data_IF_744879275304
#
_entry.id   IF_744879275304
#
_cell.length_a   1.000
_cell.length_b   1.000
_cell.length_c   1.000
_cell.angle_alpha   90.00
_cell.angle_beta   90.00
_cell.angle_gamma   90.00
#
_symmetry.space_group_name_H-M   'P 1'
#
loop_
_entity.id
_entity.type
_entity.pdbx_description
1 polymer ?
#
# COMPACT_ATOMS: atom_id res chain seq x y z
N UNK A 1 -30.11 10.77 -13.45
CA UNK A 1 -30.53 10.72 -11.56
C UNK A 1 -29.62 10.81 -11.32
N UNK A 2 -28.77 11.69 -10.45
CA UNK A 2 -27.84 12.35 -9.71
C UNK A 2 -27.73 11.79 -8.55
N UNK A 3 -27.83 10.26 -7.79
CA UNK A 3 -27.84 10.02 -6.39
C UNK A 3 -27.26 11.21 -5.37
N UNK A 4 -27.55 11.68 -4.64
CA UNK A 4 -27.37 12.88 -3.72
C UNK A 4 -25.94 12.10 -2.65
N UNK A 5 -24.61 12.66 -3.31
CA UNK A 5 -23.43 12.00 -3.12
C UNK A 5 -23.44 12.40 -1.66
N UNK A 6 -23.96 13.26 -1.04
CA UNK A 6 -23.78 14.05 0.65
C UNK A 6 -23.81 12.83 1.45
N UNK A 7 -24.84 12.04 0.91
CA UNK A 7 -24.34 10.83 2.15
C UNK A 7 -23.43 9.66 2.42
N UNK A 8 -22.44 9.93 1.33
CA UNK A 8 -21.70 8.42 1.55
C UNK A 8 -20.42 8.70 1.91
N UNK A 9 -19.91 7.47 1.98
CA UNK A 9 -17.84 7.52 2.45
C UNK A 9 -17.24 6.59 1.92
N UNK A 10 -16.10 6.87 1.64
CA UNK A 10 -15.23 5.51 1.20
C UNK A 10 -14.77 4.90 2.69
N UNK A 11 -14.78 3.09 2.76
CA UNK A 11 -14.19 2.77 3.91
C UNK A 11 -13.02 1.48 3.54
N UNK A 12 -12.43 1.36 4.45
CA UNK A 12 -11.70 0.03 4.38
C UNK A 12 -11.55 -0.74 4.87
N UNK A 13 -11.63 -2.21 5.15
CA UNK A 13 -12.23 -3.28 5.75
C UNK A 13 -11.44 -4.16 5.97
N UNK A 14 -10.60 -4.33 7.20
CA UNK A 14 -9.20 -5.11 6.86
C UNK A 14 -9.49 -6.52 7.77
N UNK A 15 -9.47 -7.40 7.10
CA UNK A 15 -9.45 -8.78 7.44
C UNK A 15 -8.06 -9.81 7.36
N UNK A 16 -7.94 -10.52 8.72
CA UNK A 16 -6.55 -11.10 8.69
C UNK A 16 -6.87 -12.86 7.66
N UNK A 17 -6.30 -13.02 6.94
CA UNK A 17 -6.31 -14.13 6.29
C UNK A 17 -5.58 -15.56 6.77
N UNK A 18 -5.80 -16.91 6.12
CA UNK A 18 -4.71 -17.68 6.36
C UNK A 18 -4.56 -18.43 5.41
N UNK A 19 -3.49 -18.08 4.40
CA UNK A 19 -2.96 -18.68 3.64
C UNK A 19 -2.12 -19.92 3.47
N UNK A 20 -2.66 -21.18 2.82
CA UNK A 20 -1.50 -22.20 2.81
C UNK A 20 -0.27 -21.81 2.39
N UNK A 21 0.50 -22.88 2.31
CA UNK A 21 1.81 -22.58 1.86
C UNK A 21 2.05 -22.19 0.37
N UNK A 22 1.50 -23.16 -0.53
CA UNK A 22 1.11 -22.70 -1.46
C UNK A 22 0.61 -21.35 -2.31
N UNK A 23 -0.48 -21.05 -1.38
CA UNK A 23 -1.06 -19.84 -1.74
C UNK A 23 -0.22 -18.53 -1.04
N UNK A 24 0.28 -18.81 -0.36
CA UNK A 24 1.76 -17.66 0.03
C UNK A 24 2.37 -17.66 -1.00
N UNK A 25 2.96 -18.74 -1.66
CA UNK A 25 4.08 -18.57 -2.73
C UNK A 25 3.16 -17.67 -3.86
N UNK A 26 2.30 -17.83 -4.15
CA UNK A 26 0.78 -17.66 -5.18
C UNK A 26 0.95 -15.72 -5.07
N UNK A 27 0.74 -15.98 -3.25
CA UNK A 27 0.48 -13.90 -3.41
C UNK A 27 1.52 -13.56 -3.57
N UNK A 28 2.38 -14.12 -3.19
CA UNK A 28 4.33 -13.30 -3.20
C UNK A 28 4.47 -13.17 -4.74
N UNK A 29 4.40 -14.17 -5.64
CA UNK A 29 4.70 -14.09 -7.02
C UNK A 29 3.80 -12.80 -7.80
N UNK A 30 2.93 -12.39 -7.06
CA UNK A 30 2.00 -11.72 -7.80
C UNK A 30 2.52 -10.10 -7.07
N UNK A 31 2.76 -10.65 -5.95
CA UNK A 31 3.82 -9.13 -5.19
C UNK A 31 4.85 -8.75 -6.08
N UNK A 32 6.00 -9.80 -6.74
CA UNK A 32 6.90 -9.67 -7.30
C UNK A 32 6.73 -9.02 -8.66
N UNK A 33 5.69 -9.93 -9.06
CA UNK A 33 5.15 -9.29 -10.42
C UNK A 33 4.66 -7.46 -10.63
N UNK A 34 4.12 -7.40 -9.55
CA UNK A 34 3.98 -6.06 -9.49
C UNK A 34 5.02 -5.52 -8.99
N UNK A 35 5.73 -6.00 -8.56
CA UNK A 35 7.38 -5.20 -8.51
C UNK A 35 8.07 -4.90 -9.57
N UNK A 36 8.04 -5.98 -10.02
CA UNK A 36 8.94 -6.01 -11.44
C UNK A 36 8.54 -4.95 -12.30
N UNK A 37 6.67 -4.98 -12.48
CA UNK A 37 6.27 -3.77 -13.63
C UNK A 37 6.73 -2.53 -13.18
N UNK A 38 6.09 -2.60 -11.88
CA UNK A 38 6.27 -1.23 -11.20
C UNK A 38 7.87 -0.29 -11.87
N UNK A 39 8.66 -1.21 -11.09
CA UNK A 39 10.42 -0.29 -11.56
C UNK A 39 10.91 -0.87 -13.25
N UNK A 40 9.86 -1.18 -13.85
CA UNK A 40 10.32 -1.82 -15.28
C UNK A 40 9.44 -0.12 -16.06
N UNK A 41 8.05 0.19 -15.32
CA UNK A 41 7.74 1.58 -16.34
C UNK A 41 8.00 2.05 -15.56
N UNK A 42 8.73 2.07 -13.75
CA UNK A 42 9.43 3.82 -13.38
C UNK A 42 10.59 3.60 -14.19
N UNK A 43 11.58 3.14 -14.80
CA UNK A 43 12.89 2.93 -15.62
C UNK A 43 12.48 3.53 -17.15
N UNK A 44 11.60 3.41 -17.65
CA UNK A 44 11.08 3.22 -18.91
C UNK A 44 10.58 4.85 -18.72
N UNK A 45 9.79 5.61 -17.98
CA UNK A 45 9.26 7.00 -17.76
C UNK A 45 10.76 7.56 -17.63
N UNK A 46 11.56 7.52 -16.75
CA UNK A 46 13.14 8.13 -16.41
C UNK A 46 13.50 8.23 -17.76
N UNK A 47 14.10 6.89 -18.11
CA UNK A 47 14.72 6.98 -19.42
C UNK A 47 13.62 8.30 -20.41
N UNK A 48 12.35 7.74 -20.89
CA UNK A 48 11.70 8.85 -21.86
C UNK A 48 12.12 9.96 -21.44
N UNK A 49 12.02 10.69 -20.13
CA UNK A 49 11.63 12.25 -19.55
C UNK A 49 13.38 12.53 -20.51
N UNK A 50 14.46 11.31 -19.84
CA UNK A 50 16.10 11.77 -19.84
C UNK A 50 16.23 12.01 -21.44
N UNK A 51 15.55 11.08 -22.43
CA UNK A 51 15.80 11.20 -23.72
C UNK A 51 15.44 13.00 -24.09
N UNK A 52 14.22 13.39 -23.82
CA UNK A 52 13.77 15.38 -24.09
C UNK A 52 14.84 16.23 -23.58
N UNK A 53 15.81 15.62 -23.22
CA UNK A 53 16.77 16.67 -22.43
C UNK A 53 17.92 17.40 -22.84
N UNK A 54 18.72 18.19 -23.89
CA UNK A 54 19.79 17.89 -24.59
C UNK A 54 21.13 18.00 -23.67
N UNK A 55 21.08 17.75 -22.51
CA UNK A 55 22.14 17.90 -21.60
C UNK A 55 21.28 17.67 -19.96
N UNK A 56 22.47 16.66 -19.55
CA UNK A 56 21.81 16.05 -18.12
C UNK A 56 23.25 16.48 -17.11
N UNK A 57 22.57 16.07 -16.20
CA UNK A 57 23.28 16.92 -14.33
C UNK A 57 24.15 15.62 -13.73
N UNK A 58 25.30 15.71 -13.89
CA UNK A 58 26.17 15.15 -13.21
C UNK A 58 26.80 15.20 -12.15
N UNK A 59 27.18 14.53 -11.23
CA UNK A 59 27.57 15.12 -9.52
C UNK A 59 29.02 15.31 -10.05
N UNK A 60 29.28 16.27 -9.67
CA UNK A 60 31.09 16.63 -9.72
C UNK A 60 31.42 15.66 -8.79
N UNK A 61 33.10 14.77 -8.94
CA UNK A 61 33.66 14.29 -7.78
C UNK A 61 34.36 15.42 -7.15
N UNK A 62 34.82 15.31 -6.40
CA UNK A 62 35.38 15.69 -5.15
C UNK A 62 37.11 15.66 -6.05
N UNK A 63 37.78 16.78 -5.70
CA UNK A 63 39.28 16.41 -5.90
C UNK A 63 40.06 15.36 -5.04
N UNK A 64 40.76 14.55 -5.65
CA UNK A 64 40.92 13.20 -5.85
C UNK A 64 40.50 12.42 -5.22
N UNK A 65 39.11 12.36 -5.30
CA UNK A 65 37.97 10.98 -5.46
C UNK A 65 38.14 10.16 -6.12
N UNK A 66 37.93 8.93 -5.67
CA UNK A 66 38.05 7.83 -6.77
C UNK A 66 36.97 7.51 -7.30
N UNK A 67 36.78 7.28 -8.57
CA UNK A 67 34.81 7.44 -9.13
C UNK A 67 34.80 5.72 -9.17
N UNK A 68 35.61 4.98 -9.40
CA UNK A 68 35.39 3.15 -8.99
C UNK A 68 34.94 3.21 -8.00
N UNK A 69 34.56 3.51 -6.88
CA UNK A 69 34.85 3.68 -5.15
C UNK A 69 33.59 3.45 -4.90
N UNK A 70 32.91 2.24 -4.09
CA UNK A 70 31.42 1.81 -3.81
C UNK A 70 30.47 3.14 -3.48
N UNK A 71 31.39 4.09 -3.00
CA UNK A 71 30.47 5.27 -2.56
C UNK A 71 31.46 6.90 -2.87
N UNK A 72 31.49 7.38 -3.96
CA UNK A 72 32.50 8.32 -4.40
C UNK A 72 32.03 9.07 -3.71
N UNK A 73 32.81 10.46 -3.53
CA UNK A 73 33.01 11.42 -2.57
C UNK A 73 32.76 12.76 -3.32
N UNK A 74 31.57 13.10 -3.72
CA UNK A 74 31.08 14.67 -4.63
C UNK A 74 31.72 15.85 -3.92
N UNK A 75 31.59 16.29 -4.96
CA UNK A 75 32.24 17.60 -4.60
C UNK A 75 30.82 18.48 -4.05
N UNK A 76 30.93 19.42 -3.29
CA UNK A 76 30.04 20.47 -2.48
C UNK A 76 30.67 21.98 -2.97
N UNK A 77 29.19 22.56 -2.95
CA UNK A 77 29.77 24.18 -3.24
C UNK A 77 29.86 24.91 -2.00
N UNK A 78 29.88 26.09 -1.83
CA UNK A 78 29.85 26.96 -1.06
C UNK A 78 28.74 26.89 -0.25
N UNK A 79 27.74 26.69 -0.69
CA UNK A 79 26.17 26.31 0.00
C UNK A 79 25.80 25.43 0.72
N UNK A 80 27.39 24.42 0.52
CA UNK A 80 27.25 22.87 0.77
C UNK A 80 25.68 22.14 0.42
N UNK A 81 25.59 22.79 -1.35
CA UNK A 81 24.78 22.31 -1.54
C UNK A 81 25.34 20.90 -2.93
N UNK A 82 25.28 19.75 -3.50
CA UNK A 82 25.89 19.04 -4.80
C UNK A 82 26.24 19.81 -5.76
N UNK A 83 27.53 19.96 -5.97
CA UNK A 83 28.07 20.58 -7.35
C UNK A 83 28.04 19.98 -8.42
N UNK A 84 27.02 19.98 -9.78
CA UNK A 84 26.72 19.27 -10.63
C UNK A 84 27.05 19.70 -12.09
N UNK A 85 27.66 19.23 -13.03
CA UNK A 85 28.22 19.86 -14.25
C UNK A 85 27.15 19.34 -15.09
N UNK A 86 27.05 20.17 -16.46
CA UNK A 86 26.02 19.86 -17.32
C UNK A 86 26.96 19.11 -18.39
N UNK A 87 26.44 17.67 -19.05
CA UNK A 87 27.29 17.16 -19.96
C UNK A 87 25.97 17.18 -20.99
N UNK A 88 26.46 16.83 -22.05
CA UNK A 88 25.98 16.23 -23.39
C UNK A 88 25.02 14.84 -23.32
N UNK A 89 23.83 15.15 -23.41
CA UNK A 89 23.11 13.63 -23.16
C UNK A 89 23.01 12.94 -24.58
N UNK A 90 23.72 11.73 -24.45
CA UNK A 90 23.68 10.84 -25.81
C UNK A 90 22.70 10.15 -26.45
N UNK A 91 21.50 9.88 -25.25
CA UNK A 91 20.58 9.57 -25.79
C UNK A 91 19.28 10.76 -26.14
N UNK A 92 19.38 11.99 -26.48
CA UNK A 92 18.79 13.02 -26.50
C UNK A 92 18.17 12.83 -28.34
N UNK A 93 16.77 12.89 -28.19
CA UNK A 93 16.41 12.83 -28.95
C UNK A 93 15.03 13.98 -28.88
N UNK A 94 15.13 15.09 -30.09
CA UNK A 94 14.20 15.91 -30.03
C UNK A 94 12.91 15.50 -30.39
N UNK A 95 12.29 14.93 -30.93
CA UNK A 95 10.93 14.13 -31.49
C UNK A 95 10.69 13.27 -29.86
N UNK A 96 11.86 13.19 -28.96
CA UNK A 96 11.25 12.07 -27.70
C UNK A 96 10.37 13.29 -26.93
N UNK A 97 9.17 12.25 -26.51
CA UNK A 97 7.86 12.42 -25.59
C UNK A 97 8.53 11.67 -24.11
N UNK A 98 7.98 12.34 -22.88
CA UNK A 98 7.81 11.72 -21.96
C UNK A 98 6.57 11.17 -21.36
N UNK A 99 7.00 9.49 -20.97
CA UNK A 99 5.91 8.52 -21.16
C UNK A 99 4.83 8.84 -20.02
N UNK A 100 3.57 9.07 -20.74
CA UNK A 100 2.25 9.65 -19.77
C UNK A 100 1.92 8.16 -18.64
N UNK A 101 0.37 8.58 -18.09
CA UNK A 101 0.24 7.03 -17.26
C UNK A 101 -0.43 6.14 -18.14
N UNK A 102 -0.92 7.14 -19.77
CA UNK A 102 -1.65 5.78 -20.73
C UNK A 102 -0.44 4.80 -21.82
N UNK A 103 0.21 5.58 -21.76
CA UNK A 103 0.80 5.19 -22.52
C UNK A 103 2.11 3.87 -21.54
N UNK A 104 2.55 4.08 -20.39
CA UNK A 104 2.55 2.97 -19.49
C UNK A 104 1.32 1.86 -19.34
N UNK A 105 0.65 2.54 -19.22
CA UNK A 105 -0.80 0.87 -19.75
C UNK A 105 -0.89 0.08 -20.81
N UNK A 106 -0.30 1.09 -21.60
CA UNK A 106 0.29 0.33 -23.04
C UNK A 106 1.29 -0.70 -22.61
N UNK A 107 1.99 -0.42 -22.24
CA UNK A 107 3.57 -0.89 -22.43
C UNK A 107 3.46 -1.96 -21.31
N UNK A 108 2.71 -1.62 -20.25
CA UNK A 108 2.33 -2.85 -18.94
C UNK A 108 1.64 -4.22 -20.12
N UNK A 109 0.86 -4.30 -20.65
CA UNK A 109 0.34 -5.02 -21.26
C UNK A 109 1.66 -5.93 -22.43
N UNK A 110 2.42 -5.55 -23.29
CA UNK A 110 3.50 -5.72 -23.92
C UNK A 110 4.44 -6.21 -22.68
N UNK A 111 4.60 -5.42 -21.99
CA UNK A 111 5.78 -6.22 -20.56
C UNK A 111 5.05 -7.80 -20.30
N UNK A 112 4.32 -7.92 -19.68
CA UNK A 112 3.02 -9.35 -19.58
C UNK A 112 3.75 -9.80 -20.63
N UNK A 113 3.41 -9.48 -22.21
CA UNK A 113 3.23 -11.16 -22.70
C UNK A 113 4.60 -11.18 -22.95
N UNK A 114 5.73 -10.13 -22.77
CA UNK A 114 7.55 -10.52 -23.54
C UNK A 114 8.17 -10.50 -22.34
N UNK A 115 7.91 -10.27 -20.94
CA UNK A 115 8.85 -10.54 -20.12
C UNK A 115 9.07 -12.37 -19.54
N UNK A 116 10.01 -12.35 -19.90
CA UNK A 116 10.17 -13.91 -20.01
C UNK A 116 11.53 -14.13 -18.41
N UNK A 117 11.32 -15.40 -17.75
CA UNK A 117 11.92 -15.53 -16.68
C UNK A 117 12.94 -16.06 -17.43
N UNK A 118 14.59 -16.60 -16.52
CA UNK A 118 15.45 -17.29 -17.32
C UNK A 118 15.66 -18.88 -17.44
N UNK A 119 14.11 -19.13 -17.00
CA UNK A 119 13.84 -20.57 -17.03
C UNK A 119 13.32 -20.82 -18.71
N UNK A 120 12.86 -19.45 -19.13
CA UNK A 120 12.10 -19.37 -20.23
C UNK A 120 10.44 -19.45 -19.90
N UNK A 121 10.14 -19.20 -18.99
CA UNK A 121 8.51 -19.37 -18.01
C UNK A 121 8.24 -17.47 -18.72
N UNK A 122 6.80 -17.56 -19.16
CA UNK A 122 6.42 -16.01 -18.33
C UNK A 122 5.69 -15.79 -17.89
N UNK A 123 6.70 -15.61 -16.60
CA UNK A 123 5.92 -15.21 -14.89
C UNK A 123 4.86 -14.57 -14.52
N UNK A 124 4.97 -13.36 -15.80
CA UNK A 124 3.75 -12.27 -15.45
C UNK A 124 2.07 -12.84 -16.22
N UNK A 125 2.27 -13.76 -16.78
CA UNK A 125 1.08 -14.32 -17.28
C UNK A 125 0.63 -15.36 -16.38
N UNK A 126 0.84 -15.84 -15.51
CA UNK A 126 0.82 -16.04 -13.64
C UNK A 126 -0.16 -15.47 -12.76
N UNK A 127 0.43 -13.91 -12.61
CA UNK A 127 -0.26 -12.62 -11.77
C UNK A 127 -1.14 -12.23 -12.44
N UNK A 128 -2.49 -11.92 -11.83
CA UNK A 128 -3.34 -11.11 -11.66
C UNK A 128 -3.10 -9.65 -12.75
N UNK A 129 -4.19 -9.71 -13.79
CA UNK A 129 -3.80 -8.79 -14.54
C UNK A 129 -4.09 -7.66 -13.88
N UNK A 130 -5.11 -7.84 -13.18
CA UNK A 130 -6.03 -6.47 -12.31
C UNK A 130 -4.62 -5.72 -11.27
N UNK A 131 -3.81 -7.08 -10.57
CA UNK A 131 -3.05 -6.19 -9.65
C UNK A 131 -1.30 -5.46 -10.42
N UNK A 132 -1.36 -5.66 -12.03
CA UNK A 132 -0.45 -4.90 -12.55
C UNK A 132 -1.26 -3.82 -12.70
N UNK A 133 -1.99 -3.63 -13.45
CA UNK A 133 -2.78 -2.40 -13.62
C UNK A 133 -2.66 -1.21 -12.37
N UNK A 134 -3.21 -1.90 -11.35
CA UNK A 134 -2.78 -0.91 -9.97
C UNK A 134 -1.58 -0.95 -10.00
N UNK A 135 -0.51 -1.76 -10.27
CA UNK A 135 0.95 -0.93 -9.79
C UNK A 135 1.49 0.18 -10.86
N UNK A 136 0.78 0.49 -12.11
CA UNK A 136 1.18 1.33 -12.68
C UNK A 136 0.73 2.59 -11.84
N UNK A 137 -0.98 2.37 -11.22
CA UNK A 137 -1.37 3.26 -11.12
C UNK A 137 -1.45 3.32 -9.82
N UNK A 138 0.07 3.03 -9.05
CA UNK A 138 0.61 3.43 -7.73
C UNK A 138 1.43 4.06 -8.24
N UNK A 139 2.40 3.75 -9.53
CA UNK A 139 3.69 4.19 -9.70
C UNK A 139 2.63 5.70 -10.06
N UNK A 140 1.85 6.48 -10.81
CA UNK A 140 1.06 7.15 -11.26
C UNK A 140 0.96 8.20 -10.07
N UNK A 141 -0.06 7.45 -8.99
CA UNK A 141 0.09 8.66 -7.42
C UNK A 141 1.42 8.51 -7.02
N UNK A 142 2.60 8.14 -6.98
CA UNK A 142 3.78 8.69 -6.87
C UNK A 142 4.26 9.65 -7.45
N UNK A 143 4.22 9.70 -8.93
CA UNK A 143 4.46 11.01 -9.74
C UNK A 143 3.36 12.02 -8.88
N UNK A 144 2.37 11.86 -9.55
CA UNK A 144 1.42 13.44 -8.91
C UNK A 144 1.62 13.26 -7.40
N UNK A 145 1.99 12.61 -6.28
CA UNK A 145 2.61 13.33 -5.02
C UNK A 145 4.09 13.92 -5.04
N UNK A 146 4.93 13.58 -6.10
CA UNK A 146 6.49 14.44 -6.35
C UNK A 146 5.77 15.63 -6.85
N UNK A 147 5.16 16.07 -7.90
CA UNK A 147 4.94 17.24 -8.48
C UNK A 147 4.26 17.82 -7.38
N UNK A 148 3.07 17.86 -7.10
CA UNK A 148 2.46 18.22 -6.26
C UNK A 148 3.53 18.60 -5.11
N UNK A 149 4.02 18.13 -4.05
CA UNK A 149 5.04 18.81 -3.44
C UNK A 149 6.00 19.85 -4.17
N UNK A 150 6.18 19.35 -5.08
CA UNK A 150 7.53 20.34 -5.86
C UNK A 150 6.77 21.87 -6.29
N UNK A 151 5.31 21.66 -6.20
CA UNK A 151 4.80 22.88 -6.46
C UNK A 151 4.33 23.76 -4.90
N UNK A 152 4.21 22.71 -4.03
CA UNK A 152 4.59 23.26 -2.81
C UNK A 152 5.53 24.26 -2.21
N UNK A 153 6.23 23.74 -2.52
CA UNK A 153 7.65 24.17 -2.23
C UNK A 153 8.67 23.27 -0.96
N UNK A 154 7.87 22.17 -0.82
CA UNK A 154 8.09 21.09 -0.12
C UNK A 154 9.57 20.03 -0.32
N UNK A 155 9.99 18.94 -0.10
CA UNK A 155 11.35 18.15 -0.19
C UNK A 155 10.16 17.28 -1.10
N UNK A 156 10.29 17.43 -2.46
CA UNK A 156 9.41 16.44 -3.11
C UNK A 156 9.65 15.01 -3.41
N UNK A 157 10.41 14.62 -2.99
CA UNK A 157 10.92 12.93 -3.00
C UNK A 157 10.71 12.08 -4.21
N UNK A 158 11.26 11.80 -5.30
CA UNK A 158 10.99 11.29 -6.44
C UNK A 158 10.58 9.73 -6.35
N UNK A 159 9.99 9.20 -6.91
CA UNK A 159 9.24 8.14 -6.92
C UNK A 159 10.46 6.92 -7.03
N UNK A 160 10.43 6.05 -5.80
CA UNK A 160 11.81 4.95 -5.95
C UNK A 160 11.46 3.56 -6.45
N UNK A 161 12.61 3.01 -6.79
CA UNK A 161 12.50 1.73 -7.01
C UNK A 161 12.15 0.70 -5.93
N UNK A 162 11.50 -0.15 -6.16
CA UNK A 162 11.30 -1.16 -5.02
C UNK A 162 12.20 -2.37 -5.16
N UNK A 163 13.12 -2.34 -3.87
CA UNK A 163 14.27 -2.95 -3.75
C UNK A 163 14.16 -3.69 -2.38
N UNK A 164 15.18 -4.72 -1.92
CA UNK A 164 14.90 -5.39 -0.50
C UNK A 164 14.80 -4.25 0.59
N UNK A 165 15.68 -2.79 0.27
CA UNK A 165 15.49 -1.91 1.25
C UNK A 165 14.11 -0.92 0.87
N UNK A 166 13.91 -1.19 0.23
CA UNK A 166 12.36 -0.47 0.44
C UNK A 166 11.00 -1.55 -0.54
N UNK A 167 10.89 -2.58 -0.01
CA UNK A 167 10.58 -3.47 -0.56
C UNK A 167 8.64 -3.39 -0.52
N UNK A 168 7.99 -4.31 -2.06
CA UNK A 168 6.85 -3.81 -1.88
C UNK A 168 6.24 -5.10 -1.17
N UNK A 169 5.42 -5.26 0.02
CA UNK A 169 4.87 -5.96 0.33
C UNK A 169 3.41 -6.17 0.26
N UNK A 170 2.90 -5.98 -0.65
CA UNK A 170 1.23 -5.30 -0.96
C UNK A 170 0.91 -5.42 -2.53
N UNK A 171 -0.03 -6.25 -2.77
CA UNK A 171 -0.58 -5.96 -4.40
C UNK A 171 -2.32 -5.42 -4.34
N UNK A 172 -2.66 -4.92 -5.07
CA UNK A 172 -3.78 -4.85 -4.99
C UNK A 172 -4.72 -5.06 -6.41
N UNK A 173 -6.20 -6.16 -6.44
CA UNK A 173 -6.88 -6.36 -7.14
C UNK A 173 -8.33 -5.85 -6.68
N UNK A 174 -8.59 -5.85 -8.56
CA UNK A 174 -10.64 -5.52 -8.32
C UNK A 174 -11.13 -7.35 -8.22
N UNK A 175 -10.70 -8.11 -8.40
CA UNK A 175 -11.45 -9.60 -8.87
C UNK A 175 -11.67 -10.24 -7.55
N UNK A 176 -11.48 -9.90 -6.13
CA UNK A 176 -11.02 -10.54 -4.79
C UNK A 176 -12.71 -10.49 -4.30
N UNK A 177 -13.11 -11.36 -3.90
CA UNK A 177 -14.82 -11.72 -3.75
C UNK A 177 -14.84 -12.49 -2.35
N UNK A 178 -15.68 -11.73 -1.79
CA UNK A 178 -15.80 -12.35 -0.38
C UNK A 178 -16.59 -13.71 -0.50
N UNK A 179 -16.27 -15.10 -0.03
CA UNK A 179 -17.36 -16.27 -0.35
C UNK A 179 -17.82 -16.95 0.60
N UNK A 180 -18.49 -18.01 0.98
CA UNK A 180 -19.03 -19.10 1.94
C UNK A 180 -18.73 -20.46 0.74
N UNK A 181 -18.14 -21.41 1.19
CA UNK A 181 -18.16 -22.63 1.25
C UNK A 181 -19.87 -23.48 1.26
N UNK A 182 -20.79 -23.83 -0.03
CA UNK A 182 -21.77 -24.41 0.98
C UNK A 182 -21.65 -25.68 -0.15
N UNK A 183 -21.62 -26.59 0.65
CA UNK A 183 -21.39 -28.20 -0.15
C UNK A 183 -20.75 -27.88 -0.59
N UNK A 184 -19.95 -28.20 -1.72
CA UNK A 184 -19.03 -28.23 -2.93
C UNK A 184 -18.77 -27.21 -3.44
N UNK A 185 -19.74 -26.21 -4.00
CA UNK A 185 -20.08 -24.78 -4.16
C UNK A 185 -19.84 -23.57 -3.68
N UNK A 186 -19.28 -22.64 -4.07
CA UNK A 186 -18.75 -21.22 -3.66
C UNK A 186 -19.23 -20.81 -4.14
N UNK A 187 -20.32 -19.53 -3.01
CA UNK A 187 -20.86 -18.85 -3.20
C UNK A 187 -20.68 -17.30 -2.90
N UNK A 188 -20.91 -16.06 -3.25
CA UNK A 188 -20.44 -15.03 -2.78
C UNK A 188 -21.52 -14.67 -1.43
N UNK A 189 -20.78 -14.35 -0.86
CA UNK A 189 -21.86 -13.97 0.97
C UNK A 189 -22.19 -12.62 0.33
N UNK A 190 -23.66 -12.30 0.75
CA UNK A 190 -23.92 -10.91 0.01
C UNK A 190 -24.46 -9.82 1.67
N UNK A 191 -24.56 -11.13 2.27
CA UNK A 191 -24.68 -10.79 4.02
C UNK A 191 -24.71 -11.78 4.97
N UNK A 192 -23.99 -10.98 6.19
CA UNK A 192 -23.34 -11.79 7.31
C UNK A 192 -24.38 -11.33 8.69
N UNK A 193 -24.97 -12.63 8.37
CA UNK A 193 -25.86 -12.95 9.75
C UNK A 193 -24.46 -13.37 11.15
N UNK A 194 -23.79 -12.37 12.21
CA UNK A 194 -22.72 -12.69 12.98
C UNK A 194 -22.72 -13.90 14.03
N UNK A 195 -24.34 -15.02 13.88
CA UNK A 195 -24.13 -16.37 14.17
C UNK A 195 -23.12 -16.90 13.07
N UNK A 196 -23.37 -16.93 11.99
CA UNK A 196 -23.34 -17.88 10.94
C UNK A 196 -21.67 -18.17 10.61
N UNK A 197 -20.78 -17.64 11.17
CA UNK A 197 -18.99 -18.57 11.29
C UNK A 197 -17.92 -17.75 11.06
N UNK A 198 -17.16 -18.13 12.21
CA UNK A 198 -16.21 -17.32 12.16
C UNK A 198 -15.13 -17.78 11.28
N UNK A 199 -15.45 -18.36 10.10
CA UNK A 199 -14.72 -18.51 9.20
C UNK A 199 -15.18 -18.33 8.03
N UNK A 200 -14.86 -17.42 7.24
CA UNK A 200 -15.53 -17.49 5.47
C UNK A 200 -13.84 -17.35 4.66
N UNK A 201 -14.21 -17.34 3.29
CA UNK A 201 -12.96 -17.47 2.48
C UNK A 201 -13.15 -16.00 1.78
N UNK A 202 -12.16 -15.54 1.07
CA UNK A 202 -11.98 -14.51 0.27
C UNK A 202 -10.94 -15.31 -0.96
N UNK A 203 -11.63 -15.05 -1.90
CA UNK A 203 -11.25 -15.46 -3.42
C UNK A 203 -10.58 -14.38 -3.53
N UNK A 204 -9.52 -15.27 -4.62
CA UNK A 204 -8.47 -13.99 -5.00
C UNK A 204 -8.03 -14.43 -6.27
N UNK A 205 -7.74 -13.64 -7.36
CA UNK A 205 -7.54 -14.13 -8.63
C UNK A 205 -5.91 -14.87 -9.02
N UNK A 206 -6.06 -15.75 -8.94
CA UNK A 206 -4.51 -16.76 -9.08
C UNK A 206 -4.26 -17.45 -7.93
N UNK A 207 -5.15 -17.08 -7.29
CA UNK A 207 -4.64 -17.46 -5.64
C UNK A 207 -5.63 -18.43 -5.23
N UNK A 208 -6.76 -18.47 -5.49
CA UNK A 208 -7.92 -19.00 -5.20
C UNK A 208 -8.49 -18.26 -3.97
N UNK A 209 -9.31 -19.38 -3.05
CA UNK A 209 -10.26 -19.20 -1.99
C UNK A 209 -9.08 -19.23 -0.56
N UNK A 210 -9.03 -18.45 -0.28
CA UNK A 210 -8.48 -18.00 1.03
C UNK A 210 -9.22 -18.21 2.15
N UNK A 211 -9.13 -19.28 2.98
CA UNK A 211 -9.49 -18.43 4.29
C UNK A 211 -9.23 -17.57 5.19
N UNK A 212 -10.42 -16.83 5.55
CA UNK A 212 -10.48 -15.41 6.25
C UNK A 212 -11.38 -15.57 7.61
N UNK A 213 -10.92 -14.66 8.48
CA UNK A 213 -11.69 -14.18 9.86
C UNK A 213 -12.50 -12.90 8.96
N UNK A 214 -13.52 -13.22 8.74
CA UNK A 214 -14.71 -11.54 8.62
C UNK A 214 -15.60 -11.92 9.57
N UNK A 215 -15.68 -10.45 10.53
CA UNK A 215 -16.21 -10.19 11.66
C UNK A 215 -17.61 -9.42 11.36
N UNK A 216 -17.30 -8.42 10.05
CA UNK A 216 -18.79 -7.85 9.88
C UNK A 216 -18.51 -7.50 7.99
N UNK A 217 -19.59 -7.54 7.29
CA UNK A 217 -19.74 -7.44 5.79
C UNK A 217 -19.56 -5.90 5.20
N UNK A 218 -18.41 -5.86 4.41
CA UNK A 218 -18.15 -4.21 4.11
C UNK A 218 -19.47 -4.09 3.41
N UNK A 219 -19.78 -2.94 3.56
CA UNK A 219 -21.06 -1.83 3.32
C UNK A 219 -20.66 -0.93 2.34
N UNK A 220 -21.21 -0.90 1.25
CA UNK A 220 -21.17 0.04 0.09
C UNK A 220 -20.50 -0.96 -1.30
N UNK A 221 -19.88 -0.10 -2.02
CA UNK A 221 -19.44 -0.79 -3.13
C UNK A 221 -17.94 -1.39 -3.27
N UNK A 222 -17.75 -2.75 -3.01
CA UNK A 222 -16.54 -2.73 -3.76
C UNK A 222 -15.63 -2.43 -4.50
N UNK A 223 -14.46 -1.69 -4.30
CA UNK A 223 -13.53 -1.03 -5.63
C UNK A 223 -12.34 -2.11 -5.66
N UNK A 224 -11.90 -2.28 -4.89
CA UNK A 224 -10.53 -3.17 -4.95
C UNK A 224 -10.60 -3.82 -3.33
N UNK A 225 -9.43 -4.78 -3.71
CA UNK A 225 -8.64 -5.68 -2.48
C UNK A 225 -7.63 -5.49 -2.35
N UNK A 226 -6.66 -4.95 -1.01
CA UNK A 226 -5.35 -5.12 -0.99
C UNK A 226 -4.94 -6.31 -0.22
N UNK A 227 -3.97 -7.15 -0.83
CA UNK A 227 -3.61 -8.43 -0.09
C UNK A 227 -2.14 -7.97 0.29
N UNK A 228 -2.15 -8.11 1.71
CA UNK A 228 -0.56 -7.44 2.44
C UNK A 228 -0.16 -8.59 3.43
N UNK A 229 0.82 -8.58 3.06
CA UNK A 229 1.98 -9.48 3.58
C UNK A 229 3.02 -9.03 4.74
N UNK A 230 2.59 -9.64 5.88
CA UNK A 230 3.55 -8.69 7.14
C UNK A 230 4.56 -9.27 7.35
N UNK A 231 6.02 -8.67 8.01
CA UNK A 231 6.86 -8.85 8.46
C UNK A 231 7.22 -10.36 9.59
N UNK A 232 6.19 -10.36 10.38
CA UNK A 232 5.80 -11.27 11.14
C UNK A 232 5.07 -12.81 10.35
N UNK A 233 5.15 -12.41 9.00
CA UNK A 233 4.29 -13.82 8.37
C UNK A 233 3.06 -13.96 8.60
N UNK A 234 2.43 -12.71 8.67
CA UNK A 234 0.30 -12.98 8.64
C UNK A 234 0.62 -11.84 7.51
N UNK A 235 -0.75 -12.41 6.95
CA UNK A 235 -1.44 -11.81 5.92
C UNK A 235 -2.89 -11.33 6.18
N UNK A 236 -3.61 -10.03 5.66
CA UNK A 236 -4.15 -9.44 5.76
C UNK A 236 -4.90 -9.19 3.96
N UNK A 237 -6.23 -9.36 3.65
CA UNK A 237 -7.08 -8.95 2.93
C UNK A 237 -7.77 -7.51 3.05
N UNK A 238 -7.43 -6.58 3.08
CA UNK A 238 -8.12 -5.00 2.80
C UNK A 238 -9.07 -4.87 1.66
N UNK A 239 -10.36 -4.73 1.88
CA UNK A 239 -11.55 -4.46 0.98
C UNK A 239 -11.08 -3.06 1.09
N UNK A 240 -11.56 -2.58 -0.02
CA UNK A 240 -11.74 -0.74 -0.16
C UNK A 240 -13.60 -1.12 -0.71
N UNK A 241 -14.40 -0.25 -0.03
CA UNK A 241 -15.34 0.16 -0.50
C UNK A 241 -15.66 1.64 -0.90
N UNK A 242 -16.69 2.02 -1.85
CA UNK A 242 -17.11 3.52 -1.85
C UNK A 242 -18.68 3.30 -1.79
N UNK A 243 -19.17 4.38 -1.11
CA UNK A 243 -20.73 4.70 -1.25
C UNK A 243 -21.31 3.95 0.16
N UNK A 244 -20.41 3.94 1.13
CA UNK A 244 -20.52 3.45 2.33
C UNK A 244 -21.42 4.36 3.07
N UNK A 245 -22.76 3.77 3.70
CA UNK A 245 -23.77 4.75 4.53
C UNK A 245 -22.83 5.31 5.33
N UNK A 246 -23.37 6.51 5.71
CA UNK A 246 -22.65 8.00 6.88
C UNK A 246 -23.66 6.75 8.00
N UNK A 247 -22.68 6.72 9.06
CA UNK A 247 -23.33 6.79 10.65
C UNK A 247 -24.34 7.62 10.42
N UNK A 248 -25.50 7.21 10.96
CA UNK A 248 -26.59 7.83 11.65
C UNK A 248 -26.12 9.09 12.83
N UNK A 249 -25.96 10.05 12.60
CA UNK A 249 -25.23 10.43 14.01
C UNK A 249 -26.41 10.03 15.25
N UNK A 250 -25.66 9.58 16.24
CA UNK A 250 -26.60 9.64 17.15
C UNK A 250 -27.42 10.72 17.89
N UNK A 251 -28.60 11.01 18.16
CA UNK A 251 -28.92 12.40 18.45
C UNK A 251 -28.71 12.73 19.95
N UNK A 252 -28.18 13.84 20.12
CA UNK A 252 -27.00 13.87 21.37
C UNK A 252 -28.39 13.61 22.38
N UNK A 253 -28.36 12.79 23.58
CA UNK A 253 -28.95 11.88 24.28
C UNK A 253 -28.97 13.24 25.07
N UNK A 254 -28.05 13.90 25.70
CA UNK A 254 -27.59 15.27 26.46
C UNK A 254 -26.75 16.77 25.79
N UNK A 255 -26.96 17.40 26.20
CA UNK A 255 -25.81 18.67 25.52
C UNK A 255 -24.41 18.33 25.71
N UNK A 256 -24.00 19.10 24.99
CA UNK A 256 -22.00 18.71 25.07
C UNK A 256 -21.83 18.96 26.59
N UNK A 257 -20.84 17.96 26.60
CA UNK A 257 -20.12 17.15 27.86
C UNK A 257 -18.66 17.81 27.38
N UNK A 258 -17.89 18.70 28.69
CA UNK A 258 -16.93 18.67 28.63
C UNK A 258 -16.28 17.97 29.61
N UNK A 259 -14.81 17.49 28.92
CA UNK A 259 -14.19 16.47 30.07
C UNK A 259 -13.08 16.85 30.00
N UNK A 260 -12.30 17.16 31.57
CA UNK A 260 -11.56 17.46 31.50
C UNK A 260 -10.52 16.47 31.53
N UNK A 261 -8.86 15.84 31.90
CA UNK A 261 -8.12 15.06 32.08
C UNK A 261 -7.11 15.54 32.90
N UNK A 262 -6.99 14.29 34.68
CA UNK A 262 -6.51 15.12 35.34
C UNK A 262 -5.38 14.29 36.16
N UNK A 263 -4.63 14.49 37.20
CA UNK A 263 -3.72 13.58 37.66
C UNK A 263 -4.11 12.81 39.21
N UNK A 264 -5.08 13.65 39.50
CA UNK A 264 -5.82 12.70 40.44
C UNK A 264 -6.73 11.72 40.06
N UNK A 265 -7.79 12.62 39.32
CA UNK A 265 -8.52 11.44 39.08
C UNK A 265 -8.36 11.49 37.18
N UNK A 266 -8.81 10.66 36.11
CA UNK A 266 -8.61 9.99 34.89
C UNK A 266 -9.15 10.85 34.15
N UNK A 267 -10.85 11.28 34.33
CA UNK A 267 -11.40 11.98 33.79
C UNK A 267 -12.52 12.79 34.58
N UNK A 268 -13.04 13.97 34.74
CA UNK A 268 -13.45 14.75 34.85
C UNK A 268 -14.75 15.19 34.39
N UNK A 269 -16.23 15.08 34.00
CA UNK A 269 -17.29 15.54 33.09
C UNK A 269 -17.38 17.32 33.84
N UNK A 270 -18.43 17.92 32.55
CA UNK A 270 -18.82 19.02 33.27
C UNK A 270 -19.77 18.95 34.27
N UNK A 271 -20.55 17.66 34.46
CA UNK A 271 -21.73 17.36 35.23
C UNK A 271 -21.30 16.79 36.32
N UNK A 272 -19.62 17.16 36.75
CA UNK A 272 -18.59 16.78 38.20
C UNK A 272 -18.81 15.45 37.88
N UNK A 273 -18.66 14.59 37.50
CA UNK A 273 -18.51 12.85 37.40
C UNK A 273 -17.77 12.67 37.35
N UNK A 274 -16.82 12.06 38.22
CA UNK A 274 -15.35 11.13 38.55
C UNK A 274 -15.30 9.67 37.76
N UNK A 275 -14.11 9.73 37.05
CA UNK A 275 -13.86 8.22 36.45
C UNK A 275 -12.60 8.40 36.48
N UNK A 276 -12.48 7.50 37.53
CA UNK A 276 -11.18 6.73 37.83
C UNK A 276 -10.18 5.85 37.35
N UNK A 277 -9.14 5.33 36.52
CA UNK A 277 -8.57 4.49 36.04
C UNK A 277 -9.89 2.93 36.90
N UNK A 278 -9.84 2.10 36.11
CA UNK A 278 -9.96 0.87 36.73
C UNK A 278 -8.31 0.15 37.44
N UNK A 279 -8.65 -0.49 38.60
CA UNK A 279 -7.23 -1.08 39.57
C UNK A 279 -6.61 -1.90 38.70
N UNK A 280 -5.56 -1.26 38.43
CA UNK A 280 -4.93 -2.81 37.10
C UNK A 280 -3.46 -3.23 37.98
N UNK A 281 -3.61 -3.31 39.33
CA UNK A 281 -2.58 -3.37 40.62
C UNK A 281 -2.27 -4.79 40.15
N UNK A 282 -3.42 -5.68 40.44
CA UNK A 282 -3.53 -7.18 39.77
C UNK A 282 -2.38 -7.50 38.30
N UNK A 283 -3.02 -7.10 37.47
CA UNK A 283 -2.82 -6.80 36.32
C UNK A 283 -1.28 -6.78 35.80
N UNK A 284 -0.91 -5.17 36.59
CA UNK A 284 0.64 -5.07 36.69
C UNK A 284 1.66 -6.64 37.33
N UNK A 285 0.72 -6.55 38.67
CA UNK A 285 1.82 -7.87 39.59
C UNK A 285 1.59 -9.37 38.28
N UNK A 286 0.86 -9.41 37.43
CA UNK A 286 1.12 -10.79 36.36
C UNK A 286 1.91 -10.33 35.50
N UNK A 287 1.75 -9.32 34.90
CA UNK A 287 3.19 -8.66 34.15
C UNK A 287 4.42 -8.75 34.44
N UNK A 288 4.45 -8.39 35.63
CA UNK A 288 5.79 -8.54 36.43
C UNK A 288 6.21 -9.98 36.46
N UNK A 289 5.65 -10.72 36.28
CA UNK A 289 5.91 -12.44 36.79
C UNK A 289 5.72 -12.76 35.60
N UNK A 290 6.22 -12.24 34.46
CA UNK A 290 5.85 -12.89 32.84
C UNK A 290 7.43 -13.10 32.58
N UNK A 291 8.39 -13.87 31.87
CA UNK A 291 9.22 -13.96 31.54
C UNK A 291 9.22 -12.60 30.32
N UNK A 292 10.44 -12.22 30.32
CA UNK A 292 10.49 -10.89 29.34
C UNK A 292 10.47 -11.04 27.82
N UNK A 293 10.23 -12.15 27.53
CA UNK A 293 9.71 -12.59 25.95
C UNK A 293 8.26 -12.62 25.93
N UNK A 294 7.68 -12.79 26.81
CA UNK A 294 5.83 -12.87 26.92
C UNK A 294 5.35 -11.60 27.05
N UNK A 295 6.11 -10.67 27.51
CA UNK A 295 5.85 -9.36 27.86
C UNK A 295 5.57 -8.57 26.44
N UNK A 296 6.28 -8.46 25.24
CA UNK A 296 6.04 -8.02 24.05
C UNK A 296 4.67 -8.32 23.07
N UNK A 297 4.26 -9.38 23.84
CA UNK A 297 2.98 -9.67 22.88
C UNK A 297 1.45 -9.27 23.21
N UNK A 298 1.67 -8.66 24.22
CA UNK A 298 0.58 -8.45 24.63
C UNK A 298 0.25 -6.96 24.29
#
# INVERSE_FOLDING_TARGET
MSADMRGTRRLSYKFRIYPTEAQKEAIQANIDACRYVYNRLLRMRIDSYQATKPTLREHVLAPGADPESERPEWLRGEDGEWAYEEIPNPDYDPEAKALTKFDCSKLAKTIKNQAVSEDGSFFLKEADSTALIFANNNLDAAYQAFFRRAKQGGKPGFPRFKSRKNPMRAYKTSGAVISRRDGEKWEKLKSFDGAEGKWTHVYLPKVGFVRARIHRMPQGEQVSCAVRAVADGTFFAVVNVKNAPMPEAAAPVAGPVGVTFGVSHWAVDSDGEVRDLPDTTDLERRLRGLPCTERQGL
#
